data_IF_050094278957
#
_entry.id   IF_050094278957
#
_cell.length_a   1.000
_cell.length_b   1.000
_cell.length_c   1.000
_cell.angle_alpha   90.00
_cell.angle_beta   90.00
_cell.angle_gamma   90.00
#
_symmetry.space_group_name_H-M   'P 1'
#
loop_
_entity.id
_entity.type
_entity.pdbx_description
1 polymer ?
#
# COMPACT_ATOMS: atom_id res chain seq x y z
N UNK A 1 -18.49 6.35 47.07
CA UNK A 1 -18.04 4.69 47.04
C UNK A 1 -18.12 3.86 46.00
N UNK A 2 -17.30 3.37 45.38
CA UNK A 2 -17.30 2.12 45.04
C UNK A 2 -16.65 2.56 43.34
N UNK A 3 -14.91 2.80 43.23
CA UNK A 3 -14.42 2.42 42.36
C UNK A 3 -14.25 1.17 41.62
N UNK A 4 -14.20 1.10 40.16
CA UNK A 4 -14.06 0.35 39.84
C UNK A 4 -12.40 -0.06 39.12
N UNK A 5 -11.78 -0.68 39.42
CA UNK A 5 -10.36 -0.53 39.39
C UNK A 5 -9.88 -1.49 38.49
N UNK A 6 -9.19 -1.42 37.28
CA UNK A 6 -8.64 -1.92 36.49
C UNK A 6 -7.58 -2.64 36.42
N UNK A 7 -7.16 -4.29 36.63
CA UNK A 7 -6.24 -4.24 36.91
C UNK A 7 -5.06 -4.28 36.02
N UNK A 8 -4.88 -3.63 35.23
CA UNK A 8 -3.70 -3.16 34.41
C UNK A 8 -2.55 -2.14 34.82
N UNK A 9 -1.83 -2.86 35.77
CA UNK A 9 -0.41 -1.83 36.21
C UNK A 9 0.66 -1.06 35.25
N UNK A 10 -0.38 -0.81 33.99
CA UNK A 10 0.50 0.38 33.21
C UNK A 10 -0.52 1.52 32.47
N UNK A 11 -1.28 1.45 33.51
CA UNK A 11 -2.38 2.97 33.04
C UNK A 11 -2.12 4.43 33.73
N UNK A 12 -0.64 4.31 34.17
CA UNK A 12 -0.43 5.35 35.05
C UNK A 12 1.31 5.91 35.09
N UNK A 13 1.39 6.51 34.12
CA UNK A 13 2.45 7.21 33.82
C UNK A 13 1.85 8.61 32.75
N UNK A 14 2.14 9.35 34.09
CA UNK A 14 2.06 11.18 33.58
C UNK A 14 2.15 11.56 32.20
N UNK A 15 1.42 12.16 31.58
CA UNK A 15 1.66 12.68 30.56
C UNK A 15 2.45 14.45 30.51
N UNK A 16 3.71 14.41 30.61
CA UNK A 16 4.76 15.47 30.60
C UNK A 16 5.97 14.83 30.74
N UNK A 17 6.70 15.04 29.58
CA UNK A 17 8.03 14.74 30.04
C UNK A 17 8.52 12.98 28.95
N UNK A 18 7.73 13.06 27.40
CA UNK A 18 8.43 11.74 26.39
C UNK A 18 9.85 12.75 25.88
N UNK A 19 11.24 12.95 26.76
CA UNK A 19 11.95 12.95 25.74
C UNK A 19 11.92 11.91 24.42
N UNK A 20 12.24 12.40 23.34
CA UNK A 20 12.48 12.13 21.75
C UNK A 20 13.87 11.00 21.63
N UNK A 21 13.44 9.86 22.29
CA UNK A 21 14.09 8.65 22.25
C UNK A 21 14.01 8.29 20.84
N UNK A 22 15.51 8.57 20.70
CA UNK A 22 15.50 8.23 18.82
C UNK A 22 15.42 6.14 18.77
N UNK A 23 14.49 5.88 18.37
CA UNK A 23 13.88 4.59 17.96
C UNK A 23 15.40 4.07 17.00
N UNK A 24 15.46 3.35 17.40
CA UNK A 24 16.86 2.81 16.67
C UNK A 24 16.04 1.85 15.08
N UNK A 25 16.71 2.46 13.95
CA UNK A 25 16.07 1.99 13.07
C UNK A 25 16.26 0.22 12.95
N UNK A 26 15.35 -0.37 13.55
CA UNK A 26 14.62 -1.87 13.61
C UNK A 26 15.59 -2.31 11.77
N UNK A 27 16.24 -3.23 11.56
CA UNK A 27 16.41 -3.29 10.13
C UNK A 27 15.51 -4.89 10.21
N UNK A 28 14.27 -4.51 9.15
CA UNK A 28 13.26 -5.65 8.99
C UNK A 28 14.06 -6.64 8.19
N UNK A 29 13.99 -7.83 8.01
CA UNK A 29 14.28 -8.60 6.92
C UNK A 29 13.12 -8.82 5.84
N UNK A 30 13.15 -10.04 4.78
CA UNK A 30 12.29 -10.33 4.66
C UNK A 30 11.75 -11.51 5.66
N UNK A 31 12.69 -12.24 5.78
CA UNK A 31 12.27 -13.45 6.84
C UNK A 31 11.63 -12.86 8.02
N UNK A 32 11.89 -11.75 8.63
CA UNK A 32 11.04 -11.24 9.65
C UNK A 32 10.17 -10.65 9.27
N UNK A 33 9.81 -10.31 8.19
CA UNK A 33 8.51 -9.79 7.91
C UNK A 33 7.36 -10.88 7.25
N UNK A 34 7.98 -12.42 7.48
CA UNK A 34 6.81 -13.57 6.86
C UNK A 34 7.05 -14.77 8.23
N UNK A 35 7.88 -14.29 9.09
CA UNK A 35 8.04 -15.04 10.36
C UNK A 35 7.01 -15.55 10.84
N UNK A 36 5.57 -15.22 10.72
CA UNK A 36 4.00 -15.82 10.97
C UNK A 36 4.07 -17.06 9.81
N UNK A 37 4.63 -17.33 9.09
CA UNK A 37 4.30 -17.98 7.65
C UNK A 37 5.37 -19.20 7.33
N UNK A 38 6.60 -18.91 7.83
CA UNK A 38 7.59 -20.38 7.70
C UNK A 38 7.69 -21.04 6.41
N UNK A 39 7.21 -20.52 5.34
CA UNK A 39 6.89 -21.75 4.05
C UNK A 39 6.62 -20.57 2.92
N UNK A 40 7.37 -20.24 2.58
CA UNK A 40 7.72 -19.29 1.39
C UNK A 40 8.50 -20.28 0.60
N UNK A 41 7.47 -20.71 -0.83
CA UNK A 41 7.86 -21.27 -1.92
C UNK A 41 8.85 -20.68 -2.60
N UNK A 42 9.63 -21.15 -3.55
CA UNK A 42 10.50 -20.42 -4.68
C UNK A 42 9.86 -19.73 -5.45
N UNK A 43 8.53 -20.25 -5.79
CA UNK A 43 7.43 -19.80 -6.62
C UNK A 43 6.97 -18.29 -5.99
N UNK A 44 6.56 -17.93 -4.70
CA UNK A 44 6.15 -16.84 -4.15
C UNK A 44 7.40 -16.23 -3.76
N UNK A 45 8.68 -16.35 -3.77
CA UNK A 45 9.46 -15.23 -3.69
C UNK A 45 9.47 -14.54 -5.10
N UNK A 46 9.83 -15.35 -6.13
CA UNK A 46 9.70 -14.98 -7.21
C UNK A 46 8.68 -13.82 -7.57
N UNK A 47 7.51 -14.58 -7.19
CA UNK A 47 6.09 -13.55 -7.17
C UNK A 47 6.27 -11.85 -6.12
N UNK A 48 7.22 -12.43 -5.07
CA UNK A 48 7.77 -11.21 -4.47
C UNK A 48 8.63 -9.96 -5.08
N UNK A 49 9.66 -10.56 -5.94
CA UNK A 49 10.46 -9.34 -6.57
C UNK A 49 10.17 -9.17 -8.00
N UNK A 50 8.33 -9.82 -8.32
CA UNK A 50 8.46 -9.17 -9.51
C UNK A 50 7.07 -8.03 -8.53
N UNK A 51 6.96 -8.10 -7.55
CA UNK A 51 6.32 -6.57 -6.79
C UNK A 51 7.70 -5.77 -6.55
N UNK A 52 7.92 -5.00 -7.56
CA UNK A 52 9.02 -4.10 -7.21
C UNK A 52 9.07 -2.62 -7.70
N UNK A 53 10.26 -1.79 -7.11
CA UNK A 53 10.12 -0.66 -8.04
C UNK A 53 11.04 -0.54 -9.11
N UNK A 54 11.90 -1.86 -9.36
CA UNK A 54 12.36 -2.03 -10.82
C UNK A 54 10.85 -2.30 -12.01
N UNK A 55 9.99 -2.86 -11.70
CA UNK A 55 9.28 -2.84 -12.65
C UNK A 55 7.95 -1.56 -12.66
N UNK A 56 7.71 -0.90 -11.38
CA UNK A 56 7.32 0.26 -11.77
C UNK A 56 8.09 1.03 -12.70
N UNK A 57 9.75 1.07 -12.79
CA UNK A 57 10.18 1.79 -13.47
C UNK A 57 10.43 1.70 -14.67
N UNK A 58 10.43 -0.37 -14.99
CA UNK A 58 9.84 -0.45 -16.65
C UNK A 58 8.80 0.29 -17.05
N UNK A 59 7.50 -0.16 -16.05
CA UNK A 59 6.13 0.54 -16.85
C UNK A 59 5.88 1.89 -16.76
N UNK A 60 6.92 2.81 -16.17
CA UNK A 60 7.20 3.91 -16.64
C UNK A 60 7.78 5.03 -17.73
N UNK A 61 8.83 3.95 -18.52
CA UNK A 61 9.26 3.49 -19.36
C UNK A 61 8.63 3.53 -20.42
N UNK A 62 8.03 1.64 -20.38
CA UNK A 62 7.07 2.03 -21.44
C UNK A 62 6.24 3.07 -21.66
N UNK A 63 5.59 3.69 -20.94
CA UNK A 63 4.30 4.36 -20.73
C UNK A 63 5.53 6.18 -21.06
N UNK A 64 6.08 6.15 -21.18
CA UNK A 64 6.97 7.62 -21.72
C UNK A 64 7.46 7.26 -23.46
N UNK A 65 7.21 6.06 -23.70
CA UNK A 65 8.14 5.54 -25.28
C UNK A 65 6.77 5.14 -25.85
N UNK A 66 5.22 4.66 -25.31
CA UNK A 66 4.68 4.33 -25.89
C UNK A 66 3.54 5.13 -26.37
N UNK A 67 2.62 4.79 -27.59
CA UNK A 67 2.04 5.98 -28.46
C UNK A 67 0.69 5.83 -27.20
N UNK A 68 0.34 7.31 -27.35
CA UNK A 68 -1.11 7.50 -26.31
C UNK A 68 -2.41 6.90 -25.80
N UNK A 69 -2.46 5.94 -27.50
CA UNK A 69 -3.60 4.63 -26.57
C UNK A 69 -2.97 3.59 -25.76
N UNK A 70 -1.50 3.39 -26.18
CA UNK A 70 -0.80 2.51 -25.71
C UNK A 70 -0.84 2.56 -24.03
N UNK A 71 -0.60 3.89 -23.91
CA UNK A 71 -0.38 4.34 -22.32
C UNK A 71 -1.37 3.98 -20.93
N UNK A 72 -0.88 3.55 -20.05
CA UNK A 72 -1.48 3.29 -19.02
C UNK A 72 -2.43 3.96 -17.73
N UNK A 73 -2.80 4.70 -17.49
CA UNK A 73 -2.93 4.94 -16.34
C UNK A 73 -2.87 4.83 -15.13
N UNK A 74 -1.80 5.55 -14.34
CA UNK A 74 -1.06 5.05 -13.09
C UNK A 74 -2.30 5.70 -12.28
N UNK A 75 -2.72 4.91 -11.56
CA UNK A 75 -3.22 5.13 -10.23
C UNK A 75 -2.09 4.76 -8.74
N UNK A 76 -1.87 5.30 -7.30
CA UNK A 76 -1.50 5.09 -6.88
C UNK A 76 -2.10 4.83 -5.37
N UNK A 77 -1.90 3.96 -4.57
CA UNK A 77 -2.79 3.76 -3.63
C UNK A 77 -1.59 3.59 -1.99
N UNK A 78 -1.93 4.85 -1.10
CA UNK A 78 -1.05 5.29 -0.29
C UNK A 78 -1.39 4.60 0.85
N UNK A 79 -0.96 3.46 1.61
CA UNK A 79 -1.49 2.69 3.09
C UNK A 79 -1.62 4.71 4.62
N UNK A 80 -2.72 4.24 5.07
CA UNK A 80 -2.28 5.12 6.15
C UNK A 80 -0.43 4.71 7.35
N UNK A 81 -0.47 3.77 7.47
CA UNK A 81 0.25 3.50 7.77
C UNK A 81 1.88 3.76 7.08
N UNK A 82 1.95 3.69 5.66
CA UNK A 82 3.00 4.58 5.02
C UNK A 82 2.87 5.64 4.95
N UNK A 83 1.84 6.81 5.13
CA UNK A 83 1.75 7.95 5.43
C UNK A 83 2.53 7.95 6.85
N UNK A 84 1.90 7.48 7.63
CA UNK A 84 2.31 7.51 8.96
C UNK A 84 4.25 7.43 9.80
N UNK A 85 4.75 6.77 9.02
CA UNK A 85 5.96 6.36 8.14
C UNK A 85 6.85 7.29 7.65
N UNK A 86 5.97 7.62 7.00
CA UNK A 86 6.83 8.51 5.85
C UNK A 86 7.03 10.12 6.72
N UNK A 87 6.14 10.19 6.96
CA UNK A 87 5.67 11.42 8.54
C UNK A 87 6.97 11.75 9.08
N UNK A 88 7.13 10.22 10.09
CA UNK A 88 7.81 10.27 11.04
C UNK A 88 9.32 10.36 10.27
N UNK A 89 9.75 10.18 8.74
CA UNK A 89 10.86 9.99 8.65
C UNK A 89 11.47 11.27 8.11
N UNK A 90 10.32 11.62 7.10
CA UNK A 90 10.56 13.19 6.95
C UNK A 90 10.12 14.38 7.84
N UNK A 91 9.79 14.25 9.46
CA UNK A 91 9.56 14.79 10.30
C UNK A 91 8.51 16.06 10.34
N UNK A 92 7.52 15.64 9.52
CA UNK A 92 6.75 16.32 9.19
C UNK A 92 4.94 15.99 9.65
N UNK A 93 3.92 17.04 9.90
CA UNK A 93 2.93 16.22 10.16
C UNK A 93 2.09 15.13 8.93
N UNK A 94 1.32 14.04 9.35
CA UNK A 94 0.79 13.46 8.19
C UNK A 94 0.34 13.98 7.48
N UNK A 95 -0.78 15.04 7.76
CA UNK A 95 -1.62 15.39 7.09
C UNK A 95 -0.50 16.56 5.59
N UNK A 96 0.50 17.04 5.92
CA UNK A 96 1.42 17.69 5.59
C UNK A 96 2.26 16.31 4.40
N UNK A 97 2.78 15.92 4.90
CA UNK A 97 2.61 14.32 4.19
C UNK A 97 2.01 13.89 2.96
N UNK A 98 1.06 13.67 3.05
CA UNK A 98 -0.09 13.51 2.41
C UNK A 98 -0.12 14.32 1.19
N UNK A 99 -0.31 15.24 1.92
CA UNK A 99 -0.04 16.89 0.52
C UNK A 99 0.89 16.62 -0.14
N UNK A 100 2.52 16.76 0.09
CA UNK A 100 3.17 16.57 -0.11
C UNK A 100 2.87 15.08 -1.54
N UNK A 101 3.15 14.00 -0.96
CA UNK A 101 2.63 12.88 -1.98
C UNK A 101 1.61 13.03 -2.69
N UNK A 102 0.39 13.36 -2.84
CA UNK A 102 -0.19 13.85 -3.72
C UNK A 102 0.50 14.77 -4.78
N UNK A 103 1.24 15.44 -4.32
CA UNK A 103 1.89 16.82 -5.00
C UNK A 103 2.90 16.31 -5.83
N UNK A 104 3.73 15.47 -5.52
CA UNK A 104 4.60 14.53 -6.06
C UNK A 104 4.31 13.66 -7.00
N UNK A 105 3.03 12.82 -6.38
CA UNK A 105 2.64 11.71 -7.81
C UNK A 105 2.06 12.70 -8.88
N UNK A 106 1.24 13.85 -8.02
CA UNK A 106 0.61 14.15 -9.66
C UNK A 106 1.34 14.80 -10.10
N UNK A 107 2.45 15.30 -10.23
CA UNK A 107 3.40 16.12 -10.59
C UNK A 107 4.34 14.71 -11.77
N UNK A 108 4.18 13.89 -11.41
CA UNK A 108 4.39 12.50 -12.20
C UNK A 108 3.33 12.08 -13.28
N UNK A 109 2.39 12.93 -13.38
CA UNK A 109 1.09 12.46 -14.03
C UNK A 109 0.49 11.08 -13.43
N UNK A 110 0.33 10.77 -12.10
CA UNK A 110 -0.11 9.84 -11.91
C UNK A 110 -1.41 10.00 -10.62
N UNK A 111 -2.25 9.15 -10.57
CA UNK A 111 -3.36 10.01 -9.65
C UNK A 111 -3.47 8.92 -8.15
N UNK A 112 -2.71 9.92 -7.34
CA UNK A 112 -2.67 9.68 -5.74
C UNK A 112 -4.07 9.34 -5.40
N UNK A 113 -4.58 8.03 -4.58
CA UNK A 113 -5.79 7.78 -4.19
C UNK A 113 -5.10 7.67 -2.77
N UNK A 114 -6.03 8.17 -1.84
CA UNK A 114 -4.95 8.34 -0.28
C UNK A 114 -6.20 7.56 -0.01
N UNK A 115 -5.80 6.21 1.04
CA UNK A 115 -7.30 5.71 1.83
C UNK A 115 -7.40 5.94 3.13
N UNK A 116 -8.53 6.79 2.45
CA UNK A 116 -9.65 7.47 3.63
C UNK A 116 -10.08 6.40 4.74
N UNK A 117 -9.78 6.25 5.68
CA UNK A 117 -10.61 6.05 7.01
C UNK A 117 -11.88 5.91 7.08
N UNK A 118 -12.84 6.12 5.83
CA UNK A 118 -14.53 6.62 5.76
C UNK A 118 -14.86 5.01 5.47
N UNK A 119 -14.50 4.18 6.90
CA UNK A 119 -15.05 2.59 6.49
C UNK A 119 -17.01 2.65 6.53
N UNK A 120 -17.58 3.71 6.91
CA UNK A 120 -19.11 3.79 7.30
C UNK A 120 -20.02 3.69 6.01
N UNK A 121 -19.06 3.87 4.70
CA UNK A 121 -20.33 4.30 3.69
C UNK A 121 -20.36 3.07 2.56
N UNK A 122 -19.42 2.36 2.70
CA UNK A 122 -18.68 1.30 1.71
C UNK A 122 -19.03 -0.37 2.19
N UNK A 123 -19.00 -0.25 3.36
CA UNK A 123 -18.87 -1.25 4.46
C UNK A 123 -19.80 -2.65 3.86
N UNK A 124 -21.07 -1.90 3.80
CA UNK A 124 -22.30 -2.98 3.41
C UNK A 124 -22.09 -3.54 1.94
N UNK A 125 -21.27 -2.86 1.22
CA UNK A 125 -20.86 -3.46 0.14
C UNK A 125 -19.94 -4.17 -0.46
N UNK A 126 -18.84 -4.12 0.33
CA UNK A 126 -17.72 -4.79 0.14
C UNK A 126 -17.65 -5.97 1.14
N UNK A 127 -17.67 -7.20 0.44
CA UNK A 127 -17.14 -8.54 0.27
C UNK A 127 -16.39 -8.13 2.26
N UNK A 128 -16.71 -9.43 3.26
CA UNK A 128 -16.00 -9.18 4.25
C UNK A 128 -14.84 -10.03 4.22
N UNK A 129 -14.51 -10.82 2.85
CA UNK A 129 -13.30 -11.39 2.55
C UNK A 129 -12.14 -11.01 2.02
N UNK A 130 -12.38 -9.62 1.19
CA UNK A 130 -11.38 -9.10 0.53
C UNK A 130 -10.49 -8.26 1.53
N UNK A 131 -9.29 -8.17 1.79
CA UNK A 131 -8.46 -6.96 2.64
C UNK A 131 -8.75 -5.50 2.01
N UNK A 132 -8.47 -4.43 2.61
CA UNK A 132 -8.20 -3.12 2.44
C UNK A 132 -7.84 -2.83 0.84
N UNK A 133 -6.38 -3.60 0.73
CA UNK A 133 -5.77 -3.36 -0.80
C UNK A 133 -6.58 -3.68 -1.88
N UNK A 134 -6.77 -4.96 -1.58
CA UNK A 134 -8.15 -5.68 -2.67
C UNK A 134 -9.05 -5.27 -2.84
N UNK A 135 -9.85 -4.18 -2.08
CA UNK A 135 -10.97 -3.77 -2.36
C UNK A 135 -10.51 -2.43 -2.78
N UNK A 136 -9.75 -1.98 -2.51
CA UNK A 136 -9.89 -0.97 -3.18
C UNK A 136 -9.16 -0.77 -4.69
N UNK A 137 -8.53 -1.75 -5.10
CA UNK A 137 -7.76 -1.96 -6.38
C UNK A 137 -9.14 -2.70 -7.12
N UNK A 138 -10.45 -3.20 -6.45
CA UNK A 138 -11.75 -3.76 -6.98
C UNK A 138 -11.94 -2.26 -7.33
N UNK A 139 -12.25 -1.19 -6.35
CA UNK A 139 -12.81 -0.07 -6.49
C UNK A 139 -12.02 0.76 -8.10
N UNK A 140 -11.23 0.68 -7.92
CA UNK A 140 -10.00 1.46 -9.07
C UNK A 140 -10.36 0.98 -10.67
N UNK A 141 -10.17 -0.23 -10.26
CA UNK A 141 -10.09 -1.25 -11.75
C UNK A 141 -11.75 -1.57 -12.28
N UNK A 142 -12.58 -1.85 -11.68
CA UNK A 142 -14.21 -1.30 -11.28
C UNK A 142 -14.73 -0.15 -11.56
N UNK A 143 -15.25 0.15 -10.70
CA UNK A 143 -15.82 1.32 -10.27
C UNK A 143 -15.26 2.85 -11.15
N UNK A 144 -13.85 3.13 -10.72
CA UNK A 144 -13.05 4.49 -11.43
C UNK A 144 -12.52 4.13 -12.57
N UNK A 145 -12.34 2.81 -13.13
CA UNK A 145 -12.27 3.12 -14.62
C UNK A 145 -13.39 3.19 -15.44
N UNK A 146 -14.58 2.42 -15.03
CA UNK A 146 -15.84 2.79 -15.72
C UNK A 146 -16.31 4.53 -15.86
N UNK A 147 -16.06 5.09 -14.63
CA UNK A 147 -15.99 6.15 -14.42
C UNK A 147 -15.28 7.38 -15.45
N UNK A 148 -14.11 6.88 -15.90
CA UNK A 148 -12.92 7.60 -16.56
C UNK A 148 -13.50 6.78 -18.01
N UNK A 149 -14.55 6.36 -18.14
CA UNK A 149 -14.28 5.30 -19.66
C UNK A 149 -12.87 4.27 -19.89
N UNK A 150 -12.25 3.95 -18.93
CA UNK A 150 -11.47 2.95 -19.41
C UNK A 150 -11.60 1.50 -19.23
N UNK A 151 -10.85 0.70 -19.63
CA UNK A 151 -10.90 -0.97 -19.45
C UNK A 151 -10.00 -0.96 -17.99
N UNK A 152 -10.30 -2.13 -16.98
CA UNK A 152 -9.45 -2.44 -16.11
C UNK A 152 -7.57 -2.58 -16.52
N UNK A 153 -7.78 -2.91 -17.77
CA UNK A 153 -6.43 -3.35 -17.96
C UNK A 153 -5.50 -1.98 -18.45
N UNK A 154 -6.16 -1.23 -18.74
CA UNK A 154 -5.46 0.76 -19.37
C UNK A 154 -5.34 1.31 -17.84
N UNK A 155 -5.23 0.77 -16.86
CA UNK A 155 -4.98 1.03 -15.22
C UNK A 155 -4.24 0.30 -14.43
N UNK A 156 -2.73 1.11 -14.46
CA UNK A 156 -1.57 0.64 -13.57
C UNK A 156 -1.67 0.92 -12.28
N UNK A 157 -2.70 -0.17 -11.52
CA UNK A 157 -2.63 0.29 -10.13
C UNK A 157 -1.57 -0.47 -9.30
N UNK A 158 -0.79 0.55 -8.46
CA UNK A 158 0.13 0.41 -7.43
C UNK A 158 -0.21 0.84 -6.04
N UNK A 159 0.14 0.08 -5.07
CA UNK A 159 -0.24 0.67 -3.49
C UNK A 159 1.26 0.40 -2.71
N UNK A 160 1.35 1.47 -2.16
CA UNK A 160 2.83 1.99 -1.23
C UNK A 160 2.01 1.38 0.43
N UNK A 161 2.78 0.40 0.59
CA UNK A 161 2.75 -0.11 1.60
C UNK A 161 3.76 -0.79 2.58
N UNK A 162 3.35 -0.89 4.04
CA UNK A 162 4.44 -1.22 4.49
C UNK A 162 5.43 -2.32 5.10
N UNK A 163 4.37 -3.49 4.40
CA UNK A 163 4.46 -5.12 4.88
C UNK A 163 4.80 -5.46 3.38
N UNK A 164 5.95 -6.50 3.44
CA UNK A 164 5.81 -7.57 2.40
C UNK A 164 4.72 -8.90 2.14
N UNK A 165 4.00 -8.73 3.36
CA UNK A 165 2.75 -9.99 2.83
C UNK A 165 2.16 -8.93 1.83
N UNK A 166 1.38 -7.66 2.11
CA UNK A 166 0.92 -7.46 0.68
C UNK A 166 1.22 -7.77 -0.58
N UNK A 167 2.63 -7.92 -0.49
CA UNK A 167 3.11 -8.37 -2.23
C UNK A 167 2.45 -9.63 -2.32
N UNK A 168 2.66 -10.32 -1.16
CA UNK A 168 2.23 -12.07 -1.69
C UNK A 168 0.30 -11.90 -1.90
N UNK A 169 0.10 -11.17 -1.15
CA UNK A 169 -1.52 -11.14 -1.16
C UNK A 169 -1.79 -10.47 -2.51
N UNK A 170 -1.00 -9.09 -3.72
CA UNK A 170 -1.28 -9.20 -4.52
C UNK A 170 -1.14 -10.09 -5.91
N UNK A 171 0.14 -10.99 -5.61
CA UNK A 171 0.35 -12.21 -6.41
C UNK A 171 -0.53 -12.81 -6.20
N UNK A 172 -1.58 -13.51 -5.45
CA UNK A 172 -2.61 -14.26 -5.65
C UNK A 172 -3.48 -14.81 -6.78
N UNK A 173 -3.40 -15.73 -7.19
CA UNK A 173 -4.52 -16.02 -8.57
C UNK A 173 -5.69 -14.94 -8.41
N UNK A 174 -6.25 -15.64 -7.25
CA UNK A 174 -7.32 -15.02 -6.72
C UNK A 174 -8.07 -13.63 -6.93
N UNK A 175 -7.29 -12.51 -7.44
CA UNK A 175 -7.31 -11.34 -7.42
C UNK A 175 -6.61 -10.94 -9.33
N UNK A 176 -6.61 -11.91 -9.82
CA UNK A 176 -6.35 -12.11 -11.30
C UNK A 176 -7.64 -12.18 -12.05
N UNK A 177 -7.96 -11.35 -13.02
CA UNK A 177 -8.96 -11.57 -13.12
C UNK A 177 -8.75 -11.92 -15.02
N UNK A 178 -9.36 -12.68 -15.94
CA UNK A 178 -8.66 -13.31 -16.77
C UNK A 178 -8.93 -12.92 -18.13
N UNK A 179 -10.44 -12.26 -18.05
CA UNK A 179 -11.29 -11.69 -19.07
C UNK A 179 -10.17 -10.00 -18.96
N UNK A 180 -9.78 -9.33 -18.76
CA UNK A 180 -9.33 -8.20 -18.87
C UNK A 180 -7.48 -8.38 -18.73
N UNK A 181 -6.98 -9.64 -18.42
CA UNK A 181 -5.61 -10.04 -18.40
C UNK A 181 -4.73 -8.96 -17.04
N UNK A 182 -5.85 -8.84 -16.16
CA UNK A 182 -4.87 -7.66 -15.12
C UNK A 182 -5.41 -7.81 -14.03
N UNK A 183 -4.59 -7.86 -12.46
CA UNK A 183 -4.89 -7.51 -11.22
C UNK A 183 -6.25 -6.65 -10.72
N UNK A 184 -6.45 -6.71 -9.53
CA UNK A 184 -7.21 -5.59 -8.57
C UNK A 184 -5.19 -4.83 -8.39
N UNK A 185 -4.30 -5.71 -8.15
CA UNK A 185 -3.30 -4.38 -7.78
C UNK A 185 -2.13 -5.22 -8.59
N UNK A 186 -1.63 -4.40 -9.77
CA UNK A 186 -0.69 -4.47 -10.29
C UNK A 186 1.16 -4.63 -9.36
N UNK A 187 1.18 -3.53 -8.91
CA UNK A 187 2.44 -3.30 -8.31
C UNK A 187 2.05 -3.05 -6.41
N UNK A 188 2.69 -3.61 -5.91
CA UNK A 188 3.30 -3.02 -4.49
C UNK A 188 4.60 -2.62 -3.96
N UNK A 189 4.67 -1.68 -3.87
CA UNK A 189 5.94 -0.53 -3.18
C UNK A 189 6.15 -0.63 -1.56
N UNK A 190 6.91 -1.26 -0.85
CA UNK A 190 7.28 -1.24 0.68
C UNK A 190 8.00 0.27 1.05
N UNK A 191 7.74 0.28 1.83
CA UNK A 191 8.48 1.78 2.39
C UNK A 191 9.69 1.38 3.36
N UNK A 192 10.08 0.14 3.58
CA UNK A 192 10.64 -0.97 4.54
C UNK A 192 12.28 -0.87 3.25
N UNK A 193 12.91 -0.27 3.88
CA UNK A 193 14.53 -0.23 2.83
C UNK A 193 14.88 -2.20 3.09
N UNK A 194 14.75 -2.35 1.13
CA UNK A 194 15.46 -3.21 0.67
C UNK A 194 17.03 -3.05 1.14
N UNK A 195 17.83 -3.65 2.16
CA UNK A 195 18.83 -3.87 2.06
C UNK A 195 19.08 -5.28 1.64
N UNK A 196 19.10 -5.21 -0.21
CA UNK A 196 19.92 -6.17 -0.55
C UNK A 196 20.81 -5.72 -0.53
N UNK A 197 22.36 -6.37 0.22
CA UNK A 197 23.66 -6.26 0.44
C UNK A 197 24.01 -7.82 -0.13
#
# INVERSE_FOLDING_TARGET
QFSHQCPCKFCTKDFRTLRAQKLEKAKITLNDCLACSGCITSAESVLITQQSHEELCKMLTFNKTAAPDERKLVVVSVSPQSRASLAARCKMGVLETAKKLTAFFKSLGWICYAEKTHGSFIIPYISTTKSPQQVMGSLIKGHFAEQQHLTPNQIYHVTVMPCYDKKLEASRPDFFNQEYQTRDVDCVITTGKQSQR
#
